data_IF_937740330153
#
_entry.id   IF_937740330153
#
_cell.length_a   1.000
_cell.length_b   1.000
_cell.length_c   1.000
_cell.angle_alpha   90.00
_cell.angle_beta   90.00
_cell.angle_gamma   90.00
#
_symmetry.space_group_name_H-M   'P 1'
#
loop_
_entity.id
_entity.type
_entity.pdbx_description
1 polymer ?
#
# COMPACT_ATOMS: atom_id res chain seq x y z
N UNK A 1 68.00 -7.68 -18.45
CA UNK A 1 66.48 -8.45 -19.14
C UNK A 1 65.51 -7.73 -17.92
N UNK A 2 64.69 -7.09 -17.93
CA UNK A 2 63.91 -7.38 -16.04
C UNK A 2 62.37 -7.47 -17.16
N UNK A 3 61.58 -8.32 -16.71
CA UNK A 3 60.56 -8.30 -17.84
C UNK A 3 59.29 -7.88 -16.84
N UNK A 4 58.61 -6.81 -16.86
CA UNK A 4 57.93 -6.20 -15.68
C UNK A 4 56.64 -6.76 -16.74
N UNK A 5 55.48 -7.29 -15.34
CA UNK A 5 54.75 -8.10 -15.60
C UNK A 5 53.08 -7.14 -14.75
N UNK A 6 53.02 -6.42 -15.91
CA UNK A 6 51.69 -5.59 -15.43
C UNK A 6 50.20 -6.41 -15.56
N UNK A 7 50.12 -6.60 -13.90
CA UNK A 7 48.47 -7.56 -13.17
C UNK A 7 47.65 -6.90 -13.93
N UNK A 8 46.33 -7.16 -14.87
CA UNK A 8 45.44 -6.45 -15.05
C UNK A 8 44.49 -6.46 -13.97
N UNK A 9 44.16 -5.41 -13.26
CA UNK A 9 42.94 -5.57 -11.84
C UNK A 9 41.69 -5.11 -12.43
N UNK A 10 41.68 -6.47 -13.18
CA UNK A 10 39.71 -6.34 -13.55
C UNK A 10 38.94 -6.36 -12.27
N UNK A 11 38.09 -5.10 -12.47
CA UNK A 11 37.24 -4.60 -11.99
C UNK A 11 35.98 -5.63 -12.28
N UNK A 12 35.95 -6.29 -11.33
CA UNK A 12 34.48 -7.26 -11.42
C UNK A 12 33.54 -6.10 -10.71
N UNK A 13 32.57 -5.44 -11.61
CA UNK A 13 31.26 -5.00 -11.15
C UNK A 13 30.80 -5.98 -11.06
N UNK A 14 30.36 -6.38 -9.85
CA UNK A 14 29.21 -7.37 -8.90
C UNK A 14 28.26 -6.80 -9.33
N UNK A 15 27.07 -6.38 -10.07
CA UNK A 15 25.90 -5.66 -9.99
C UNK A 15 25.35 -6.49 -8.45
N UNK A 16 25.02 -5.54 -8.10
CA UNK A 16 23.91 -6.01 -6.41
C UNK A 16 22.40 -6.72 -7.15
N UNK A 17 22.55 -8.26 -6.59
CA UNK A 17 21.50 -8.35 -6.76
C UNK A 17 20.55 -7.36 -6.18
N UNK A 18 19.78 -6.59 -6.77
CA UNK A 18 19.01 -5.50 -6.27
C UNK A 18 17.75 -6.40 -6.26
N UNK A 19 17.36 -6.58 -5.07
CA UNK A 19 15.79 -6.86 -4.35
C UNK A 19 15.03 -5.72 -5.18
N UNK A 20 14.07 -5.63 -5.43
CA UNK A 20 13.28 -4.66 -5.91
C UNK A 20 12.40 -4.29 -4.41
N UNK A 21 12.40 -2.76 -4.53
CA UNK A 21 12.30 -2.42 -3.01
C UNK A 21 10.57 -3.03 -2.72
N UNK A 22 10.27 -3.11 -1.51
CA UNK A 22 9.15 -3.27 -1.82
C UNK A 22 8.23 -1.70 -1.93
N UNK A 23 6.68 -1.36 -2.20
CA UNK A 23 5.84 -0.80 -2.57
C UNK A 23 5.35 -0.70 -1.95
N UNK A 24 5.22 -1.07 -0.59
CA UNK A 24 4.45 -0.32 0.24
C UNK A 24 5.12 0.17 1.53
N UNK A 25 6.98 -0.14 1.39
CA UNK A 25 7.58 0.85 2.28
C UNK A 25 7.92 1.94 2.04
N UNK A 26 7.17 2.58 0.49
CA UNK A 26 7.51 3.51 0.45
C UNK A 26 6.32 4.84 1.11
N UNK A 27 7.00 5.31 2.17
CA UNK A 27 6.09 6.14 2.99
C UNK A 27 5.72 7.46 3.18
N UNK A 28 4.34 7.97 3.26
CA UNK A 28 4.47 9.38 3.41
C UNK A 28 4.88 10.16 4.66
N UNK A 29 5.76 10.90 4.72
CA UNK A 29 6.67 11.31 5.39
C UNK A 29 5.93 11.92 7.14
N UNK A 30 4.37 12.53 6.69
CA UNK A 30 3.88 12.83 7.82
C UNK A 30 2.89 11.73 8.92
N UNK A 31 2.45 11.06 7.74
CA UNK A 31 1.50 9.94 8.49
C UNK A 31 1.89 8.62 8.69
N UNK A 32 2.99 8.27 7.87
CA UNK A 32 3.27 7.02 8.01
C UNK A 32 2.93 5.66 7.25
N UNK A 33 1.70 6.12 6.16
CA UNK A 33 1.14 5.70 5.53
C UNK A 33 1.53 5.13 4.05
N UNK A 34 1.92 3.97 3.35
CA UNK A 34 2.32 3.65 1.99
C UNK A 34 1.77 4.90 0.90
N UNK A 35 2.92 5.42 0.28
CA UNK A 35 2.01 6.11 -1.00
C UNK A 35 1.74 5.28 -2.14
N UNK A 36 2.32 4.26 -2.65
CA UNK A 36 2.13 3.18 -3.71
C UNK A 36 0.96 2.02 -3.59
N UNK A 37 1.41 1.52 -1.96
CA UNK A 37 0.36 0.83 -2.13
C UNK A 37 -1.34 1.14 -1.44
N UNK A 38 -2.17 0.83 -1.72
CA UNK A 38 -3.58 1.22 -1.24
C UNK A 38 -3.78 0.56 -0.44
N UNK A 39 -4.70 1.05 1.00
CA UNK A 39 -5.45 0.19 2.09
C UNK A 39 -6.44 -1.30 1.30
N UNK A 40 -6.39 -2.44 1.93
CA UNK A 40 -7.33 -3.46 1.57
C UNK A 40 -7.58 -3.81 2.56
N UNK A 41 -8.87 -4.40 3.12
CA UNK A 41 -9.08 -5.37 3.92
C UNK A 41 -8.84 -6.56 3.73
N UNK A 42 -8.42 -7.02 5.33
CA UNK A 42 -7.47 -8.58 5.25
C UNK A 42 -8.27 -9.59 4.45
N UNK A 43 -7.23 -10.07 3.81
CA UNK A 43 -7.82 -11.05 2.80
C UNK A 43 -7.45 -10.86 0.84
N UNK A 44 -6.31 -9.65 1.24
CA UNK A 44 -6.10 -9.03 -0.28
C UNK A 44 -5.08 -10.30 -1.18
N UNK A 45 -5.85 -10.47 -2.51
CA UNK A 45 -5.05 -11.37 -3.59
C UNK A 45 -3.23 -11.14 -3.24
N UNK A 46 -2.71 -12.13 -3.19
CA UNK A 46 -1.25 -12.35 -3.55
C UNK A 46 -0.84 -12.55 -4.73
N UNK A 47 -0.09 -11.08 -4.99
CA UNK A 47 0.72 -10.63 -6.70
C UNK A 47 2.32 -11.34 -6.77
N UNK A 48 2.99 -11.16 -5.93
CA UNK A 48 4.09 -11.75 -5.14
C UNK A 48 5.20 -11.52 -6.56
N UNK A 49 5.09 -10.14 -7.56
CA UNK A 49 5.52 -9.67 -8.89
C UNK A 49 6.48 -8.34 -9.05
N UNK A 50 7.03 -8.23 -9.69
CA UNK A 50 7.65 -6.64 -9.45
C UNK A 50 6.58 -6.10 -10.09
N UNK A 51 6.66 -4.64 -10.43
CA UNK A 51 6.17 -3.53 -10.88
C UNK A 51 6.67 -2.15 -11.11
N UNK A 52 6.61 -1.75 -12.33
CA UNK A 52 7.01 -0.17 -12.63
C UNK A 52 5.98 1.10 -12.18
N UNK A 53 6.61 1.94 -11.16
CA UNK A 53 5.69 2.80 -11.24
C UNK A 53 6.23 4.34 -11.19
N UNK A 54 5.68 5.27 -11.78
CA UNK A 54 5.98 6.29 -12.21
C UNK A 54 4.60 7.53 -10.91
N UNK A 55 4.89 7.86 -9.72
CA UNK A 55 4.22 8.53 -9.29
C UNK A 55 3.60 7.29 -8.80
N UNK A 56 1.59 7.63 -8.55
CA UNK A 56 0.33 6.65 -8.30
C UNK A 56 0.49 5.93 -9.52
N UNK A 57 0.92 5.55 -10.50
CA UNK A 57 0.61 4.89 -11.55
C UNK A 57 1.58 4.03 -11.75
N UNK A 58 1.21 2.47 -11.63
CA UNK A 58 1.82 1.40 -11.74
C UNK A 58 1.41 0.48 -12.87
N UNK A 59 2.19 -0.42 -13.18
CA UNK A 59 1.97 -1.31 -13.93
C UNK A 59 2.69 -2.89 -13.78
N UNK A 60 2.40 -3.89 -14.29
CA UNK A 60 3.77 -5.08 -14.76
C UNK A 60 4.75 -4.66 -15.00
N UNK A 61 6.17 -4.94 -14.33
CA UNK A 61 7.08 -5.15 -15.04
C UNK A 61 7.33 -5.78 -16.11
N UNK A 62 8.05 -5.61 -17.59
CA UNK A 62 8.10 -6.75 -18.42
C UNK A 62 9.81 -6.44 -18.88
N UNK A 63 10.11 -7.21 -17.88
CA UNK A 63 12.32 -6.64 -18.11
C UNK A 63 12.40 -5.50 -17.81
N UNK A 64 11.55 -4.91 -17.24
CA UNK A 64 12.82 -3.60 -16.69
C UNK A 64 11.55 -2.85 -16.65
N UNK A 65 11.99 -1.26 -16.11
CA UNK A 65 10.77 -0.22 -16.14
C UNK A 65 11.85 0.67 -17.28
N UNK A 66 10.34 1.61 -17.57
CA UNK A 66 10.94 2.88 -18.52
C UNK A 66 11.64 3.81 -17.53
N UNK A 67 12.40 4.60 -18.62
CA UNK A 67 13.03 5.42 -18.06
C UNK A 67 11.70 6.49 -17.13
N UNK A 68 12.00 6.86 -15.88
CA UNK A 68 11.42 7.69 -14.86
C UNK A 68 10.31 7.00 -14.03
N UNK A 69 10.49 5.56 -14.12
CA UNK A 69 9.60 4.85 -13.37
C UNK A 69 10.85 3.97 -13.15
N UNK A 70 10.54 3.31 -11.68
CA UNK A 70 11.15 2.72 -10.50
C UNK A 70 10.24 1.48 -9.94
N UNK A 71 11.35 0.43 -10.47
CA UNK A 71 10.86 -0.48 -10.06
C UNK A 71 10.17 -0.99 -8.55
N UNK A 72 9.86 -1.60 -8.50
CA UNK A 72 9.14 -1.80 -6.84
C UNK A 72 8.57 -3.38 -7.02
N UNK A 73 8.90 -4.71 -5.73
CA UNK A 73 8.24 -5.41 -5.30
C UNK A 73 6.56 -5.30 -4.89
N UNK A 74 5.76 -6.21 -5.09
CA UNK A 74 4.39 -5.62 -4.89
C UNK A 74 4.09 -7.18 -4.61
N UNK A 75 4.00 -7.44 -3.19
CA UNK A 75 3.53 -8.98 -2.44
C UNK A 75 2.19 -9.43 -2.87
N UNK A 76 1.26 -7.83 -1.97
CA UNK A 76 -0.16 -8.15 -2.44
C UNK A 76 -0.55 -7.35 -3.11
N UNK A 77 -1.47 -7.69 -4.49
CA UNK A 77 -2.06 -6.91 -5.12
C UNK A 77 -3.04 -7.68 -6.64
N UNK A 78 -3.63 -6.84 -7.19
CA UNK A 78 -4.05 -7.27 -8.61
C UNK A 78 -3.94 -6.27 -9.32
N UNK A 79 -4.17 -6.48 -11.03
CA UNK A 79 -3.99 -6.18 -12.32
C UNK A 79 -5.66 -6.04 -12.81
N UNK A 80 -5.99 -4.37 -12.64
CA UNK A 80 -7.35 -4.30 -13.22
C UNK A 80 -7.59 -4.33 -14.73
N UNK A 81 -8.42 -4.59 -14.81
CA UNK A 81 -8.82 -4.87 -16.51
C UNK A 81 -8.23 -3.47 -17.48
N UNK A 82 -7.92 -2.20 -16.59
CA UNK A 82 -7.03 -1.54 -17.94
C UNK A 82 -5.52 -1.96 -17.93
N UNK A 83 -4.89 -2.80 -17.37
CA UNK A 83 -3.67 -3.46 -16.93
C UNK A 83 -2.92 -2.56 -16.19
N UNK A 84 -3.34 -1.91 -15.29
CA UNK A 84 -2.61 -0.93 -14.00
C UNK A 84 -2.75 -1.83 -12.83
N UNK A 85 -1.51 -2.16 -12.44
CA UNK A 85 -1.32 -2.88 -11.22
C UNK A 85 -1.53 -1.88 -9.94
N UNK A 86 -2.22 -2.80 -8.99
CA UNK A 86 -2.64 -2.23 -7.71
C UNK A 86 -1.90 -3.08 -6.36
N UNK A 87 -0.81 -2.28 -5.77
CA UNK A 87 -0.84 -2.21 -4.61
C UNK A 87 -1.30 -2.69 -3.08
N UNK A 88 -1.41 -3.66 -2.40
CA UNK A 88 -2.45 -3.63 -1.16
C UNK A 88 -1.11 -3.89 0.08
N UNK A 89 -1.74 -2.93 1.01
CA UNK A 89 -1.19 -3.26 2.63
C UNK A 89 -2.86 -3.32 3.34
N UNK A 90 -2.35 -4.21 4.38
CA UNK A 90 -4.05 -4.94 5.03
C UNK A 90 -4.25 -3.82 5.91
N UNK A 91 -5.17 -3.23 6.15
CA UNK A 91 -5.68 -2.89 7.64
C UNK A 91 -7.14 -3.78 8.32
N UNK A 92 -6.95 -3.07 9.64
CA UNK A 92 -7.77 -4.19 10.53
C UNK A 92 -9.10 -3.67 10.11
N UNK A 93 -10.12 -4.41 10.19
CA UNK A 93 -11.86 -3.98 10.25
C UNK A 93 -11.66 -3.56 11.71
N UNK A 94 -12.71 -2.17 11.79
CA UNK A 94 -12.79 -1.58 12.76
C UNK A 94 -13.65 -1.96 14.16
N UNK A 95 -14.28 -3.14 14.05
CA UNK A 95 -15.28 -4.40 14.78
C UNK A 95 -14.39 -5.02 15.22
N UNK A 96 -13.37 -5.32 14.65
CA UNK A 96 -12.32 -6.61 15.08
C UNK A 96 -11.13 -5.90 16.80
N UNK A 97 -11.27 -4.59 16.33
CA UNK A 97 -10.19 -3.67 17.55
C UNK A 97 -10.95 -2.98 18.16
N UNK A 98 -11.81 -2.43 18.01
CA UNK A 98 -12.97 -1.29 18.64
C UNK A 98 -14.73 -2.34 18.83
N UNK A 99 -15.14 -2.17 19.95
CA UNK A 99 -16.50 -2.73 20.22
C UNK A 99 -17.34 -1.77 19.23
N UNK A 100 -18.50 -2.28 18.49
CA UNK A 100 -19.37 -1.90 17.60
C UNK A 100 -20.58 -2.23 17.93
N UNK A 101 -21.69 -1.34 17.94
CA UNK A 101 -23.28 -1.87 17.96
C UNK A 101 -23.21 -2.93 17.23
N UNK A 102 -24.59 -3.80 17.37
CA UNK A 102 -24.75 -4.54 16.27
C UNK A 102 -25.30 -3.62 14.98
N UNK A 103 -25.10 -4.43 13.52
CA UNK A 103 -25.53 -3.51 12.25
C UNK A 103 -27.19 -3.91 12.20
N UNK A 104 -27.68 -3.32 11.29
CA UNK A 104 -29.18 -3.88 10.35
C UNK A 104 -29.06 -4.08 9.37
N UNK A 105 -27.65 -3.58 8.66
CA UNK A 105 -27.45 -4.07 7.28
C UNK A 105 -27.58 -2.82 6.37
N UNK A 106 -27.76 -1.62 7.34
CA UNK A 106 -28.03 -0.24 6.42
C UNK A 106 -27.19 0.54 5.73
N UNK A 107 -25.69 0.53 6.45
CA UNK A 107 -24.41 1.30 6.32
C UNK A 107 -23.68 0.60 5.03
N UNK A 108 -23.02 1.00 4.41
CA UNK A 108 -21.74 1.34 3.65
C UNK A 108 -20.34 0.99 3.93
N UNK A 109 -19.87 0.24 3.13
CA UNK A 109 -18.39 -0.47 2.93
C UNK A 109 -17.21 1.02 3.03
N UNK A 110 -16.34 0.72 3.95
CA UNK A 110 -15.65 2.37 3.73
C UNK A 110 -14.04 2.27 4.55
N UNK A 111 -13.23 2.84 3.86
CA UNK A 111 -11.92 2.87 4.68
C UNK A 111 -12.17 4.54 5.23
N UNK A 112 -11.21 4.54 6.74
CA UNK A 112 -11.98 5.26 7.60
C UNK A 112 -10.51 5.86 8.30
N UNK A 113 -10.11 6.83 8.65
CA UNK A 113 -9.49 7.15 9.51
C UNK A 113 -9.49 7.89 11.08
N UNK A 114 -9.00 7.12 12.00
CA UNK A 114 -9.36 7.25 13.13
C UNK A 114 -8.51 7.81 13.99
N UNK A 115 -8.69 8.86 14.67
CA UNK A 115 -7.90 9.70 16.29
C UNK A 115 -7.99 8.94 17.21
N UNK A 116 -7.19 9.74 17.68
CA UNK A 116 -7.72 9.23 19.37
C UNK A 116 -7.98 9.68 19.95
N UNK A 117 -9.71 10.75 19.65
CA UNK A 117 -9.94 11.07 20.81
C UNK A 117 -11.41 10.31 19.61
N UNK A 118 -11.51 8.72 19.11
CA UNK A 118 -12.20 8.12 18.53
C UNK A 118 -13.69 8.80 17.48
N UNK A 119 -13.02 10.22 16.78
CA UNK A 119 -13.44 10.65 15.79
C UNK A 119 -12.70 9.77 14.58
N UNK A 120 -13.81 9.10 13.84
CA UNK A 120 -13.48 8.25 12.50
C UNK A 120 -14.10 9.79 11.24
N UNK A 121 -13.38 9.67 10.18
CA UNK A 121 -14.07 9.81 9.13
C UNK A 121 -14.01 9.17 7.58
N UNK A 122 -14.45 8.94 6.64
CA UNK A 122 -14.50 8.27 5.49
C UNK A 122 -13.27 9.56 5.26
N UNK A 123 -12.35 8.50 3.89
CA UNK A 123 -10.85 9.54 3.46
C UNK A 123 -11.28 8.74 2.05
N UNK A 124 -11.08 10.11 1.53
CA UNK A 124 -10.72 10.21 0.29
C UNK A 124 -9.42 9.30 -0.23
N UNK A 125 -8.49 9.70 -0.01
CA UNK A 125 -7.12 9.15 0.26
C UNK A 125 -6.39 9.11 1.50
N UNK A 126 -5.87 7.56 2.19
CA UNK A 126 -5.37 6.68 3.02
C UNK A 126 -3.94 7.84 3.23
N UNK A 127 -3.51 8.26 2.76
CA UNK A 127 -1.86 8.66 2.67
C UNK A 127 -1.89 10.00 3.67
N UNK A 128 -3.29 10.45 3.80
CA UNK A 128 -3.68 12.12 4.19
C UNK A 128 -3.88 11.69 5.79
N UNK A 129 -3.98 10.05 6.28
CA UNK A 129 -4.83 9.87 7.37
C UNK A 129 -3.50 10.08 8.48
N UNK A 130 -3.87 10.97 9.71
CA UNK A 130 -3.18 11.51 10.58
C UNK A 130 -3.34 10.49 12.09
N UNK A 131 -4.36 9.49 11.87
CA UNK A 131 -4.34 8.49 12.64
C UNK A 131 -3.98 7.08 11.88
N UNK A 132 -5.42 6.42 12.63
CA UNK A 132 -5.37 4.76 12.53
C UNK A 132 -6.67 4.79 11.25
N UNK A 133 -6.03 3.77 9.89
CA UNK A 133 -6.83 3.55 9.27
C UNK A 133 -7.34 2.35 9.27
N UNK A 134 -8.94 2.11 9.01
CA UNK A 134 -9.68 1.40 9.18
C UNK A 134 -10.72 0.64 8.20
N UNK A 135 -10.93 -0.39 8.03
CA UNK A 135 -11.90 -1.14 7.12
C UNK A 135 -13.42 -1.72 7.94
N UNK A 136 -13.78 -0.28 7.58
CA UNK A 136 -15.97 -0.31 8.26
C UNK A 136 -16.72 -1.26 7.14
N UNK A 137 -17.02 -2.27 7.70
CA UNK A 137 -17.62 -3.42 7.12
C UNK A 137 -19.25 -2.50 6.60
N UNK A 138 -19.63 -1.71 8.09
CA UNK A 138 -21.01 -1.29 7.73
C UNK A 138 -21.10 0.04 8.84
N UNK A 139 -20.58 1.37 8.02
CA UNK A 139 -20.56 2.62 8.37
C UNK A 139 -22.12 3.28 8.40
N UNK A 140 -22.04 4.03 9.09
CA UNK A 140 -23.22 5.58 9.05
C UNK A 140 -22.04 7.22 8.88
N UNK A 141 -22.48 7.88 8.14
CA UNK A 141 -22.27 9.32 8.31
C UNK A 141 -22.98 10.02 9.16
N UNK A 142 -22.64 10.54 10.44
CA UNK A 142 -23.44 11.48 11.42
C UNK A 142 -23.94 12.61 10.75
N UNK A 143 -24.35 13.52 11.45
CA UNK A 143 -24.92 15.25 11.31
C UNK A 143 -23.51 15.84 11.19
N UNK A 144 -22.42 15.82 12.13
CA UNK A 144 -21.30 16.10 12.23
C UNK A 144 -20.16 15.45 11.14
N UNK A 145 -20.23 14.60 10.34
CA UNK A 145 -19.50 14.39 9.64
C UNK A 145 -18.48 13.05 9.90
N UNK A 146 -18.56 12.60 11.50
CA UNK A 146 -18.08 11.47 11.43
C UNK A 146 -19.11 10.21 10.87
N UNK A 147 -17.64 8.98 11.15
CA UNK A 147 -18.37 7.79 11.01
C UNK A 147 -18.54 6.94 11.83
N UNK A 148 -19.74 5.95 11.88
CA UNK A 148 -20.41 5.41 12.98
C UNK A 148 -19.99 3.87 12.68
N UNK A 149 -19.05 2.98 13.20
CA UNK A 149 -19.07 1.18 12.61
C UNK A 149 -19.95 0.34 13.44
N UNK A 150 -20.42 -0.12 12.79
CA UNK A 150 -21.18 -1.10 13.25
C UNK A 150 -21.18 -2.78 12.59
N UNK A 151 -21.44 -3.88 13.57
CA UNK A 151 -20.96 -4.98 13.36
C UNK A 151 -21.83 -5.71 12.32
N UNK A 152 -20.86 -6.59 11.21
CA UNK A 152 -21.55 -7.18 9.93
C UNK A 152 -22.63 -7.69 10.14
N UNK A 153 -24.13 -7.83 9.35
CA UNK A 153 -25.01 -8.54 9.76
C UNK A 153 -25.12 -9.99 9.00
#
# INVERSE_FOLDING_TARGET
MFTTIIIQLALLFTSPNTVAPDACSVTHRLTGYPTICEPHRFGAPAYGKTICCAGGSCFPSVGGCQDGEQLFDCELGEVDASGRAHCYFEVLDYCDVHTCPPGDGGGWEDYICCTEMDACYSIAGWADCAGDVYFCVDGVTNEDGTVECFEAY
#
